data_IF_629234822031
#
_entry.id   IF_629234822031
#
_cell.length_a   1.000
_cell.length_b   1.000
_cell.length_c   1.000
_cell.angle_alpha   90.00
_cell.angle_beta   90.00
_cell.angle_gamma   90.00
#
_symmetry.space_group_name_H-M   'P 1'
#
loop_
_entity.id
_entity.type
_entity.pdbx_description
1 polymer ?
#
# COMPACT_ATOMS: atom_id res chain seq x y z
N UNK A 1 34.35 5.27 5.92
CA UNK A 1 34.25 3.81 4.76
C UNK A 1 33.46 2.59 6.07
N UNK A 2 32.87 2.75 6.92
CA UNK A 2 32.46 2.04 7.64
C UNK A 2 30.42 1.74 7.63
N UNK A 3 29.99 2.86 6.50
CA UNK A 3 28.13 2.16 6.21
C UNK A 3 28.05 0.97 5.06
N UNK A 4 29.12 0.68 4.30
CA UNK A 4 29.17 0.22 3.44
C UNK A 4 29.14 -1.67 3.96
N UNK A 5 28.98 -1.93 5.07
CA UNK A 5 29.16 -3.17 5.71
C UNK A 5 28.03 -3.70 6.36
N UNK A 6 27.21 -2.60 6.95
CA UNK A 6 25.87 -2.45 7.42
C UNK A 6 24.64 -3.18 6.50
N UNK A 7 24.57 -2.58 4.65
CA UNK A 7 23.76 -2.97 3.90
C UNK A 7 24.08 -4.44 3.87
N UNK A 8 24.95 -5.30 3.41
CA UNK A 8 25.15 -6.93 3.35
C UNK A 8 24.62 -7.66 4.34
N UNK A 9 24.53 -7.04 5.78
CA UNK A 9 24.01 -8.20 6.75
C UNK A 9 22.67 -8.32 6.97
N UNK A 10 21.54 -7.04 5.93
CA UNK A 10 20.26 -7.55 5.78
C UNK A 10 19.55 -7.91 4.82
N UNK A 11 20.68 -8.29 3.92
CA UNK A 11 20.15 -9.46 2.36
C UNK A 11 20.91 -10.70 2.98
N UNK A 12 21.32 -10.95 3.98
CA UNK A 12 22.02 -12.24 4.56
C UNK A 12 20.97 -13.13 5.39
N UNK A 13 19.53 -12.40 6.15
CA UNK A 13 18.70 -12.92 6.56
C UNK A 13 17.39 -13.26 5.99
N UNK A 14 16.87 -12.48 4.74
CA UNK A 14 15.99 -13.13 3.73
C UNK A 14 16.47 -14.19 3.03
N UNK A 15 17.91 -14.64 3.13
CA UNK A 15 17.57 -15.65 2.00
C UNK A 15 17.57 -16.67 3.28
N UNK A 16 18.35 -16.51 4.02
CA UNK A 16 18.10 -17.56 5.24
C UNK A 16 16.47 -18.03 5.51
N UNK A 17 15.58 -17.40 5.34
CA UNK A 17 13.99 -17.71 5.53
C UNK A 17 13.49 -18.35 4.43
N UNK A 18 14.20 -18.27 3.26
CA UNK A 18 13.26 -18.86 2.40
C UNK A 18 13.93 -20.18 2.14
N UNK A 19 15.65 -20.36 2.62
CA UNK A 19 15.99 -21.79 2.48
C UNK A 19 15.14 -23.01 3.36
N UNK A 20 14.70 -22.24 4.77
CA UNK A 20 14.43 -23.09 5.75
C UNK A 20 12.75 -23.21 5.28
N UNK A 21 11.79 -22.76 4.33
CA UNK A 21 10.40 -22.92 3.65
C UNK A 21 10.82 -24.18 2.44
N UNK A 22 11.81 -24.49 1.50
CA UNK A 22 12.33 -25.22 1.00
C UNK A 22 12.81 -26.58 1.60
N UNK A 23 13.09 -26.71 2.61
CA UNK A 23 13.83 -28.40 2.94
C UNK A 23 13.17 -29.11 4.05
N UNK A 24 11.98 -28.99 4.15
CA UNK A 24 10.69 -29.90 4.47
C UNK A 24 10.07 -31.06 3.62
N UNK A 25 10.93 -32.16 3.16
CA UNK A 25 10.36 -33.14 3.29
C UNK A 25 9.33 -34.08 3.92
N UNK A 26 8.56 -35.53 3.11
CA UNK A 26 8.89 -36.54 2.90
C UNK A 26 8.00 -36.89 1.63
N UNK A 27 8.43 -37.89 0.67
CA UNK A 27 8.01 -38.39 -0.59
C UNK A 27 7.00 -39.19 -0.09
N UNK A 28 5.37 -39.22 -0.29
CA UNK A 28 4.96 -40.30 -0.66
C UNK A 28 4.09 -40.35 -2.09
N UNK A 29 3.78 -41.41 -2.80
CA UNK A 29 2.23 -41.74 -2.92
C UNK A 29 1.76 -40.91 -4.32
N UNK A 30 2.09 -41.62 -5.75
CA UNK A 30 0.43 -41.37 -6.57
C UNK A 30 -0.31 -40.68 -6.81
N UNK A 31 -0.86 -40.20 -8.15
CA UNK A 31 -1.50 -39.51 -8.94
C UNK A 31 -1.14 -38.26 -9.06
N UNK A 32 -0.91 -38.16 -10.11
CA UNK A 32 -0.37 -36.71 -11.31
C UNK A 32 -1.45 -36.11 -11.39
N UNK A 33 -1.85 -35.33 -10.64
CA UNK A 33 -2.98 -33.85 -11.00
C UNK A 33 -1.95 -32.79 -11.45
N UNK A 34 -2.31 -32.05 -12.32
CA UNK A 34 -1.45 -30.96 -12.44
C UNK A 34 -1.84 -30.25 -11.26
N UNK A 35 -0.34 -30.05 -10.43
CA UNK A 35 -0.30 -29.00 -9.32
C UNK A 35 -0.38 -27.64 -10.35
N UNK A 36 -1.40 -26.36 -10.01
CA UNK A 36 -1.77 -25.46 -10.49
C UNK A 36 -0.21 -24.72 -10.24
N UNK A 37 0.09 -23.95 -10.90
CA UNK A 37 1.75 -23.59 -10.90
C UNK A 37 1.35 -22.58 -9.31
N UNK A 38 2.48 -22.40 -8.64
CA UNK A 38 1.83 -21.39 -7.43
C UNK A 38 1.23 -20.30 -7.80
N UNK A 39 0.13 -19.83 -7.47
CA UNK A 39 -0.20 -18.35 -7.64
C UNK A 39 0.97 -17.40 -7.52
N UNK A 40 1.36 -16.32 -7.84
CA UNK A 40 2.94 -15.76 -7.65
C UNK A 40 2.00 -15.25 -6.64
N UNK A 41 2.11 -15.16 -5.36
CA UNK A 41 1.63 -14.75 -4.13
C UNK A 41 2.14 -13.82 -3.50
N UNK A 42 1.92 -12.35 -3.44
CA UNK A 42 1.89 -11.06 -2.98
C UNK A 42 2.70 -10.94 -1.91
N UNK A 43 4.10 -10.42 -1.66
CA UNK A 43 4.58 -10.77 -0.43
C UNK A 43 4.27 -9.35 0.13
N UNK A 44 3.83 -9.73 0.98
CA UNK A 44 3.49 -8.04 1.68
C UNK A 44 4.00 -8.01 3.27
N UNK A 45 5.19 -7.29 3.37
CA UNK A 45 5.92 -6.93 4.94
C UNK A 45 6.26 -6.10 5.54
N UNK A 46 6.30 -5.73 6.76
CA UNK A 46 6.72 -4.37 7.62
C UNK A 46 8.00 -4.48 7.89
N UNK A 47 9.15 -3.55 7.71
CA UNK A 47 10.13 -4.05 7.97
C UNK A 47 10.17 -2.84 9.84
N UNK A 48 11.15 -3.13 10.57
CA UNK A 48 11.48 -2.55 11.48
C UNK A 48 11.24 -0.91 11.99
N UNK A 49 11.33 -0.38 10.65
CA UNK A 49 11.23 1.14 10.62
C UNK A 49 9.45 1.45 10.22
N UNK A 50 8.77 0.40 10.26
CA UNK A 50 7.38 0.43 9.50
C UNK A 50 7.45 1.08 7.94
N UNK A 51 8.44 0.50 7.18
CA UNK A 51 8.12 1.06 5.95
C UNK A 51 7.74 -0.87 5.34
N UNK A 52 6.75 -0.43 3.95
CA UNK A 52 6.12 -1.45 3.66
C UNK A 52 6.35 -1.99 2.13
N UNK A 53 7.19 -3.54 2.29
CA UNK A 53 7.32 -3.89 0.96
C UNK A 53 6.85 -4.76 0.29
N UNK A 54 6.05 -4.79 -0.63
CA UNK A 54 5.68 -5.36 -1.81
C UNK A 54 6.09 -5.75 -2.40
N UNK A 55 6.33 -7.35 -2.55
CA UNK A 55 7.61 -8.16 -3.58
C UNK A 55 8.61 -7.42 -3.94
N UNK A 56 9.32 -6.80 -2.44
CA UNK A 56 10.35 -6.10 -2.34
C UNK A 56 10.38 -5.04 -2.43
N UNK A 57 9.20 -4.14 -3.53
CA UNK A 57 9.42 -2.44 -3.79
C UNK A 57 8.61 -1.70 -2.90
N UNK A 58 9.02 -0.74 -2.61
CA UNK A 58 8.29 -0.01 -1.10
C UNK A 58 8.37 1.64 -2.04
N UNK A 59 7.14 2.16 -1.36
CA UNK A 59 6.65 3.54 -1.48
C UNK A 59 7.89 4.49 -1.55
N UNK A 60 8.14 5.42 -2.80
CA UNK A 60 9.26 6.42 -2.49
C UNK A 60 10.45 5.42 -3.80
N UNK A 61 10.48 4.24 -3.45
CA UNK A 61 11.37 4.11 -4.35
C UNK A 61 11.68 4.24 -6.13
N UNK A 62 12.94 4.83 -6.70
CA UNK A 62 13.01 5.12 -8.10
C UNK A 62 12.30 3.80 -8.89
N UNK A 63 11.78 3.99 -10.04
CA UNK A 63 11.23 2.92 -11.03
C UNK A 63 12.76 2.32 -11.91
N UNK A 64 13.65 3.54 -12.47
CA UNK A 64 14.98 2.92 -12.27
C UNK A 64 15.71 1.68 -11.80
N UNK A 65 15.85 2.13 -10.09
CA UNK A 65 16.40 0.79 -8.95
C UNK A 65 15.47 0.40 -9.35
N UNK A 66 14.29 -0.30 -9.27
CA UNK A 66 13.13 -1.44 -9.31
C UNK A 66 13.39 -2.36 -10.39
N UNK A 67 14.12 -1.84 -11.79
CA UNK A 67 14.06 -2.49 -12.83
C UNK A 67 15.10 -2.62 -13.02
N UNK A 68 16.25 -2.76 -12.18
CA UNK A 68 17.36 -3.26 -12.03
C UNK A 68 17.72 -4.50 -11.29
N UNK A 69 16.65 -4.57 -10.24
CA UNK A 69 16.38 -5.52 -9.13
C UNK A 69 15.17 -6.51 -9.11
N UNK A 70 14.45 -5.98 -9.33
CA UNK A 70 13.34 -6.86 -10.29
C UNK A 70 13.26 -7.35 -11.91
N UNK A 71 13.29 -9.04 -12.37
CA UNK A 71 13.70 -9.38 -13.26
C UNK A 71 12.50 -9.20 -13.67
N UNK A 72 11.76 -8.74 -15.10
CA UNK A 72 10.45 -8.87 -15.38
C UNK A 72 9.48 -8.19 -15.05
N UNK A 73 10.41 -6.45 -14.12
CA UNK A 73 9.42 -5.58 -13.79
C UNK A 73 8.99 -4.71 -15.44
N UNK A 74 7.78 -4.60 -15.51
CA UNK A 74 7.26 -4.02 -16.93
C UNK A 74 8.07 -2.48 -16.99
N UNK A 75 8.70 -2.57 -18.42
CA UNK A 75 9.15 -1.28 -19.55
C UNK A 75 8.27 -0.12 -19.27
N UNK A 76 6.75 -0.36 -19.42
CA UNK A 76 5.53 0.47 -20.10
C UNK A 76 4.91 0.10 -19.46
N UNK A 77 4.23 1.55 -18.37
CA UNK A 77 3.01 1.57 -17.78
C UNK A 77 2.01 2.17 -18.44
N UNK A 78 0.83 1.71 -17.57
CA UNK A 78 -0.63 2.60 -18.65
C UNK A 78 -0.37 3.80 -17.75
N UNK A 79 -0.73 4.97 -18.07
CA UNK A 79 -1.40 5.99 -17.52
C UNK A 79 -2.84 5.96 -16.97
N UNK A 80 -3.09 6.28 -15.58
CA UNK A 80 -4.33 6.59 -15.13
C UNK A 80 -4.60 7.66 -14.45
N UNK A 81 -5.76 7.88 -14.11
CA UNK A 81 -6.67 8.94 -13.23
C UNK A 81 -6.90 8.39 -11.75
N UNK A 82 -6.20 9.01 -11.03
CA UNK A 82 -6.28 8.76 -9.34
C UNK A 82 -7.36 8.84 -9.39
N UNK A 83 -8.33 8.56 -8.10
CA UNK A 83 -9.90 8.98 -7.37
C UNK A 83 -9.56 10.67 -7.13
N UNK A 84 -8.10 10.80 -6.41
CA UNK A 84 -8.14 12.20 -6.21
C UNK A 84 -7.82 13.30 -7.80
N UNK A 85 -7.99 12.63 -8.30
CA UNK A 85 -7.37 13.78 -10.23
C UNK A 85 -6.49 13.49 -10.21
N UNK A 86 -5.25 13.02 -9.73
CA UNK A 86 -3.99 13.11 -9.81
C UNK A 86 -3.82 12.31 -10.81
N UNK A 87 -2.91 12.50 -12.17
CA UNK A 87 -2.17 11.29 -13.06
C UNK A 87 -1.05 10.60 -12.34
N UNK A 88 -1.35 9.51 -12.65
CA UNK A 88 -0.07 8.46 -12.20
C UNK A 88 0.02 7.41 -13.60
N UNK A 89 1.42 6.71 -13.67
CA UNK A 89 1.94 6.22 -14.82
C UNK A 89 1.68 4.53 -13.81
N UNK A 90 0.53 3.31 -13.75
CA UNK A 90 0.57 2.30 -13.32
C UNK A 90 1.29 1.20 -14.06
N UNK A 91 2.14 0.28 -13.19
CA UNK A 91 2.55 -0.91 -13.54
C UNK A 91 1.62 -1.90 -12.56
N UNK A 92 1.46 -3.22 -13.78
CA UNK A 92 1.03 -4.19 -12.86
C UNK A 92 2.59 -5.49 -12.88
N UNK A 93 2.72 -5.65 -11.99
CA UNK A 93 3.73 -6.76 -11.24
C UNK A 93 3.35 -7.48 -10.34
N UNK A 94 3.57 -8.90 -10.72
CA UNK A 94 3.99 -10.13 -9.66
C UNK A 94 1.98 -9.73 -8.31
N UNK A 95 1.14 -9.59 -9.26
CA UNK A 95 0.17 -9.19 -8.65
C UNK A 95 -0.31 -8.43 -7.64
N UNK A 96 0.42 -7.02 -7.72
CA UNK A 96 0.08 -5.78 -7.06
C UNK A 96 0.49 -4.65 -8.30
N UNK A 97 -0.38 -3.64 -7.85
CA UNK A 97 -0.02 -2.44 -8.62
C UNK A 97 0.56 -0.73 -8.40
N UNK A 98 1.74 -0.59 -9.25
CA UNK A 98 2.67 0.32 -8.63
C UNK A 98 2.30 1.54 -9.38
N UNK A 99 2.30 2.90 -8.57
CA UNK A 99 1.63 3.69 -9.35
C UNK A 99 2.95 4.53 -8.84
N UNK A 100 3.31 5.24 -10.52
CA UNK A 100 4.23 6.30 -10.67
C UNK A 100 4.39 7.90 -10.75
N UNK A 101 4.84 8.58 -10.16
CA UNK A 101 4.81 9.88 -10.20
C UNK A 101 6.15 10.54 -10.41
N UNK A 102 6.96 11.33 -11.12
CA UNK A 102 8.07 12.07 -11.40
C UNK A 102 9.01 10.44 -11.24
N UNK A 103 9.22 9.18 -11.54
CA UNK A 103 10.23 8.38 -11.75
C UNK A 103 10.11 7.68 -10.25
N UNK A 104 9.31 7.95 -9.14
CA UNK A 104 9.69 7.53 -7.60
C UNK A 104 7.82 6.62 -7.93
N UNK A 105 8.26 5.70 -6.99
CA UNK A 105 6.68 4.75 -6.50
C UNK A 105 6.13 6.06 -5.72
N UNK A 106 4.77 6.02 -5.83
CA UNK A 106 4.15 6.89 -4.80
C UNK A 106 2.82 6.18 -4.10
N UNK A 107 2.46 5.04 -5.15
CA UNK A 107 1.42 4.24 -4.28
C UNK A 107 1.45 2.93 -4.75
N UNK A 108 1.42 1.89 -3.77
CA UNK A 108 0.87 0.74 -3.97
C UNK A 108 -0.59 0.07 -3.69
N UNK A 109 -1.34 -0.60 -5.16
CA UNK A 109 -2.28 -1.45 -4.60
C UNK A 109 -1.99 -3.00 -4.56
N UNK A 110 -2.54 -3.39 -3.34
CA UNK A 110 -2.31 -4.78 -3.10
C UNK A 110 -3.11 -5.69 -2.81
N UNK A 111 -3.18 -7.13 -2.66
CA UNK A 111 -4.79 -7.89 -2.00
C UNK A 111 -4.50 -7.89 -0.85
N UNK A 112 -3.41 -7.30 -0.16
CA UNK A 112 -4.11 -7.44 1.40
C UNK A 112 -2.55 -6.38 2.07
N UNK A 113 -2.49 -6.21 3.32
CA UNK A 113 -2.42 -5.44 4.26
C UNK A 113 -1.13 -6.58 5.16
N UNK A 114 -0.22 -6.25 5.78
CA UNK A 114 0.88 -7.09 6.24
C UNK A 114 -0.09 -7.83 7.22
N UNK A 115 -1.01 -7.40 7.80
CA UNK A 115 -1.87 -7.91 9.15
C UNK A 115 -3.16 -8.50 7.99
N UNK A 116 -3.73 -8.76 6.89
CA UNK A 116 -4.36 -9.50 6.21
C UNK A 116 -5.86 -8.66 6.41
N UNK A 117 -5.92 -7.68 6.14
CA UNK A 117 -6.83 -6.93 5.76
C UNK A 117 -7.17 -6.85 4.36
N UNK A 118 -7.86 -7.11 3.84
CA UNK A 118 -8.21 -7.41 2.66
C UNK A 118 -9.69 -7.45 1.84
N UNK A 119 -9.64 -7.13 0.18
CA UNK A 119 -10.69 -7.84 -0.15
C UNK A 119 -11.98 -8.92 0.42
N UNK A 120 -13.28 -8.09 1.28
CA UNK A 120 -13.72 -8.63 1.92
C UNK A 120 -14.21 -8.56 3.51
N UNK A 121 -12.99 -8.21 3.48
CA UNK A 121 -12.96 -7.95 5.66
C UNK A 121 -13.60 -6.52 5.38
N UNK A 122 -13.81 -6.75 7.12
CA UNK A 122 -15.02 -5.87 7.56
C UNK A 122 -14.10 -4.18 7.35
N UNK A 123 -15.04 -3.43 7.50
CA UNK A 123 -14.12 -1.73 7.43
C UNK A 123 -14.10 -1.35 9.13
N UNK A 124 -14.71 -1.84 10.11
CA UNK A 124 -14.50 -2.33 11.78
C UNK A 124 -13.31 -3.14 11.85
N UNK A 125 -12.83 -3.73 11.47
CA UNK A 125 -11.41 -4.47 11.57
C UNK A 125 -10.21 -3.41 11.46
N UNK A 126 -10.43 -3.29 9.97
CA UNK A 126 -9.26 -1.64 9.55
C UNK A 126 -9.61 -0.27 10.98
N UNK A 127 -10.48 -0.54 11.30
CA UNK A 127 -10.60 0.50 12.78
C UNK A 127 -10.14 0.26 13.95
N UNK A 128 -10.07 -1.13 14.39
CA UNK A 128 -10.05 -1.88 16.07
C UNK A 128 -7.77 -2.06 15.11
N UNK A 129 -8.06 -1.90 13.96
CA UNK A 129 -6.54 -2.53 13.86
C UNK A 129 -5.53 -0.80 13.79
N UNK A 130 -6.32 0.02 13.24
CA UNK A 130 -5.36 1.39 12.37
C UNK A 130 -5.75 2.49 13.25
N UNK A 131 -6.85 2.16 14.40
CA UNK A 131 -7.79 3.34 15.05
C UNK A 131 -8.90 4.05 13.96
N UNK A 132 -9.36 5.16 14.30
CA UNK A 132 -9.96 5.91 13.10
C UNK A 132 -9.59 6.64 12.28
N UNK A 133 -10.52 6.38 11.25
CA UNK A 133 -9.47 7.25 9.85
C UNK A 133 -9.70 8.59 9.95
N UNK A 134 -8.02 9.32 9.21
CA UNK A 134 -8.16 10.45 9.55
C UNK A 134 -8.39 11.38 8.20
N UNK A 135 -8.90 10.53 7.02
CA UNK A 135 -9.78 11.34 5.88
C UNK A 135 -10.78 10.00 5.58
N UNK A 136 -11.81 11.05 4.91
CA UNK A 136 -12.75 9.78 4.20
C UNK A 136 -12.73 10.91 2.59
N UNK A 137 -13.25 10.29 1.65
CA UNK A 137 -13.60 10.96 0.68
C UNK A 137 -14.16 10.08 -0.26
N UNK A 138 -15.37 10.51 -1.56
CA UNK A 138 -15.39 9.96 -2.38
C UNK A 138 -15.12 10.09 -3.82
N UNK A 139 -14.79 9.63 -5.09
CA UNK A 139 -14.82 10.29 -6.09
C UNK A 139 -15.73 9.59 -7.18
N UNK A 140 -15.80 10.44 -8.12
CA UNK A 140 -16.66 10.78 -9.18
C UNK A 140 -16.88 9.27 -9.74
N UNK A 141 -16.62 8.18 -9.76
CA UNK A 141 -17.26 7.10 -10.00
C UNK A 141 -17.66 6.49 -9.31
N UNK A 142 -18.19 7.21 -7.79
CA UNK A 142 -18.84 6.42 -6.81
C UNK A 142 -18.22 5.68 -6.23
N UNK A 143 -16.77 5.49 -6.17
CA UNK A 143 -16.11 4.77 -4.88
C UNK A 143 -15.89 5.55 -3.38
N UNK A 144 -15.89 4.88 -2.54
CA UNK A 144 -16.10 5.53 -1.35
C UNK A 144 -14.52 5.25 -0.72
N UNK A 145 -13.67 5.98 0.02
CA UNK A 145 -12.22 5.55 0.52
C UNK A 145 -12.02 5.89 2.09
N UNK A 146 -11.60 5.25 2.76
CA UNK A 146 -11.16 5.42 4.19
C UNK A 146 -9.72 5.76 4.31
N UNK A 147 -9.00 6.67 4.72
CA UNK A 147 -7.82 6.75 5.05
C UNK A 147 -7.29 6.12 6.41
N UNK A 148 -6.33 5.69 6.39
CA UNK A 148 -5.53 5.36 8.22
C UNK A 148 -4.48 5.90 7.94
N UNK A 149 -3.80 5.92 9.11
CA UNK A 149 -2.29 6.00 9.16
C UNK A 149 -1.73 4.54 9.06
N UNK A 150 -0.63 4.74 8.21
CA UNK A 150 0.04 3.34 7.70
C UNK A 150 1.59 3.62 9.33
N UNK A 151 2.51 4.63 8.46
CA UNK A 151 3.18 5.17 9.34
C UNK A 151 3.61 6.53 9.12
N UNK A 152 3.64 7.25 9.99
CA UNK A 152 3.83 8.79 10.43
C UNK A 152 4.79 9.43 9.95
N UNK A 153 5.90 8.85 10.31
CA UNK A 153 7.34 9.42 9.98
C UNK A 153 7.57 9.62 8.78
N UNK A 154 6.79 8.52 7.87
CA UNK A 154 6.97 8.01 6.60
C UNK A 154 6.05 8.98 5.37
N UNK A 155 5.53 9.61 6.32
CA UNK A 155 4.11 10.24 5.72
C UNK A 155 3.00 9.06 4.64
N UNK A 156 3.02 7.84 5.26
CA UNK A 156 2.28 6.67 4.91
C UNK A 156 0.95 6.46 5.08
N UNK A 157 0.08 6.32 4.47
CA UNK A 157 -1.42 6.04 4.41
C UNK A 157 -1.76 4.72 3.92
N UNK A 158 -2.80 3.81 4.66
CA UNK A 158 -3.73 3.31 4.16
C UNK A 158 -4.83 3.96 3.38
N UNK A 159 -5.17 3.42 2.30
CA UNK A 159 -6.35 4.01 1.59
C UNK A 159 -6.59 2.72 1.58
N UNK A 160 -8.24 2.59 2.29
CA UNK A 160 -9.08 1.21 2.21
C UNK A 160 -10.53 1.69 0.91
N UNK A 161 -10.72 1.25 -0.41
CA UNK A 161 -11.53 1.47 -1.38
C UNK A 161 -12.63 0.30 -0.44
N UNK A 162 -14.12 1.11 -0.03
CA UNK A 162 -15.20 0.22 0.56
C UNK A 162 -16.27 0.12 -0.33
N UNK A 163 -16.86 -0.73 -0.48
CA UNK A 163 -18.60 -0.84 -0.28
C UNK A 163 -19.28 -1.18 0.60
N UNK A 164 -20.35 -0.20 1.07
CA UNK A 164 -21.34 -0.36 2.69
C UNK A 164 -20.20 -0.96 3.68
N UNK A 165 -19.77 -1.84 4.14
CA UNK A 165 -18.83 -2.15 5.48
C UNK A 165 -17.77 -3.16 4.90
N UNK A 166 -18.04 -3.10 3.89
CA UNK A 166 -16.70 -4.28 3.23
C UNK A 166 -15.60 -3.86 2.51
N UNK A 167 -14.73 -4.05 2.70
CA UNK A 167 -13.13 -3.55 2.11
C UNK A 167 -13.37 -3.89 0.42
N UNK A 168 -12.97 -3.30 -0.63
CA UNK A 168 -12.95 -3.70 -2.10
C UNK A 168 -11.28 -3.84 -2.13
N UNK A 169 -10.72 -2.79 -2.19
CA UNK A 169 -9.32 -2.47 -2.66
C UNK A 169 -8.62 -2.01 -1.05
N UNK A 170 -7.07 -2.48 -0.95
CA UNK A 170 -6.11 -1.95 -0.56
C UNK A 170 -5.04 -1.23 -1.02
N UNK A 171 -5.03 -0.28 -0.53
CA UNK A 171 -3.47 1.07 -1.44
C UNK A 171 -2.48 1.41 -0.15
N UNK A 172 -1.50 1.22 -0.27
CA UNK A 172 -0.67 2.16 0.22
C UNK A 172 -0.08 3.74 -0.34
N UNK A 173 -0.38 4.22 0.67
CA UNK A 173 0.29 5.64 -0.01
C UNK A 173 0.64 7.06 0.58
N UNK A 174 1.94 7.36 -0.42
CA UNK A 174 2.74 8.60 0.30
C UNK A 174 2.12 9.72 -0.06
N UNK A 175 0.91 10.31 0.85
CA UNK A 175 0.47 11.30 0.51
C UNK A 175 -0.53 11.98 2.15
N UNK A 176 0.08 10.89 3.52
CA UNK A 176 -0.82 10.70 4.66
C UNK A 176 -1.09 12.84 4.93
N UNK A 177 0.00 13.31 5.22
CA UNK A 177 0.25 14.75 5.41
C UNK A 177 -0.86 15.75 4.08
N UNK A 178 -0.83 15.20 3.11
CA UNK A 178 -1.78 16.04 2.75
C UNK A 178 -3.25 15.83 2.66
N UNK A 179 -3.86 14.34 2.99
CA UNK A 179 -5.04 14.13 3.36
C UNK A 179 -5.61 14.54 4.60
N UNK A 180 -4.71 15.15 5.61
CA UNK A 180 -4.69 15.23 6.92
C UNK A 180 -5.30 16.81 6.38
N UNK A 181 -4.42 17.80 5.62
CA UNK A 181 -4.46 19.03 5.51
C UNK A 181 -6.07 19.37 4.72
N UNK A 182 -6.63 18.44 3.97
CA UNK A 182 -7.88 18.13 3.14
C UNK A 182 -8.46 17.74 4.36
N UNK A 183 -8.67 16.62 4.97
CA UNK A 183 -9.36 16.93 6.12
C UNK A 183 -9.83 17.74 7.17
N UNK A 184 -8.83 18.77 7.50
CA UNK A 184 -8.72 19.59 8.15
C UNK A 184 -9.57 20.90 7.68
N UNK A 185 -9.32 21.34 6.44
CA UNK A 185 -9.61 22.16 5.37
C UNK A 185 -11.29 22.41 5.14
N UNK A 186 -11.86 20.97 5.32
CA UNK A 186 -13.13 20.61 5.30
C UNK A 186 -13.76 20.98 6.80
N UNK A 187 -13.27 20.91 7.82
CA UNK A 187 -13.91 21.17 9.20
C UNK A 187 -13.47 22.73 9.70
N UNK A 188 -12.86 23.42 8.95
CA UNK A 188 -12.62 24.90 9.05
C UNK A 188 -13.87 25.83 8.65
N UNK A 189 -14.56 25.88 7.71
CA UNK A 189 -15.83 26.68 7.13
C UNK A 189 -16.90 26.50 8.12
N UNK A 190 -16.96 25.57 8.72
CA UNK A 190 -18.37 25.19 9.94
C UNK A 190 -18.29 25.98 11.12
N UNK A 191 -16.70 26.46 11.49
CA UNK A 191 -16.55 27.21 12.76
C UNK A 191 -16.94 28.70 12.52
N UNK A 192 -16.57 29.45 11.53
CA UNK A 192 -16.55 30.51 11.09
C UNK A 192 -17.85 31.55 10.59
N UNK A 193 -18.95 30.58 10.82
CA UNK A 193 -20.15 31.48 10.87
C UNK A 193 -21.13 31.78 11.66
N UNK A 194 -20.50 32.29 13.12
CA UNK A 194 -21.00 32.81 14.36
C UNK A 194 -21.03 34.48 13.78
N UNK A 195 -22.09 34.63 12.99
CA UNK A 195 -22.42 36.17 12.99
C UNK A 195 -22.56 36.73 14.89
N UNK A 196 -21.81 37.88 15.23
CA UNK A 196 -22.01 38.51 16.15
C UNK A 196 -22.67 39.66 15.29
N UNK A 197 -23.87 39.72 15.09
CA UNK A 197 -24.90 40.97 15.20
C UNK A 197 -24.92 41.18 16.20
N UNK A 198 -24.29 42.51 15.90
CA UNK A 198 -24.61 43.63 17.22
C UNK A 198 -25.19 44.84 16.27
N UNK A 199 -26.61 45.15 16.90
CA UNK A 199 -27.36 46.45 16.28
C UNK A 199 -28.35 45.54 16.61
N UNK A 200 -29.43 46.42 17.64
CA UNK A 200 -29.26 47.73 18.27
C UNK A 200 -30.16 47.14 19.26
#
# INVERSE_FOLDING_TARGET
MQQFLALLGALGTVLALISQLLAGSPSSGAGGFPVPPPSSQVIVVTDGLGDVHVNGITVGQPVDQIRVLHEGFPEDGTVVFLETGDTRVRYDFEGAEYYVAEGVVTRIGMPHTPEGIRGGSGLAEATARYGRPVHGYSSSNGGRYAVYVAEEQLNLAWIFEYSGRSVRKVYLDHSLDRMRRDAAAVVRPMLGHRSTGSSS
#
